data_IF_824282752649
#
_entry.id   IF_824282752649
#
_cell.length_a   1.000
_cell.length_b   1.000
_cell.length_c   1.000
_cell.angle_alpha   90.00
_cell.angle_beta   90.00
_cell.angle_gamma   90.00
#
_symmetry.space_group_name_H-M   'P 1'
#
loop_
_entity.id
_entity.type
_entity.pdbx_description
1 polymer ?
#
# COMPACT_ATOMS: atom_id res chain seq x y z
N UNK A 1 -8.14 9.97 19.28
CA UNK A 1 -7.07 9.21 18.83
C UNK A 1 -7.60 8.22 18.16
N UNK A 2 -8.40 7.55 18.13
CA UNK A 2 -9.34 6.41 16.96
C UNK A 2 -10.16 7.57 15.93
N UNK A 3 -10.92 8.81 16.44
CA UNK A 3 -11.15 9.92 15.61
C UNK A 3 -10.41 10.46 14.68
N UNK A 4 -9.02 10.90 14.95
CA UNK A 4 -8.04 11.18 14.00
C UNK A 4 -7.48 10.41 12.93
N UNK A 5 -7.29 9.43 13.34
CA UNK A 5 -7.12 8.72 11.88
C UNK A 5 -7.96 8.00 11.32
N UNK A 6 -9.39 7.47 11.74
CA UNK A 6 -10.39 7.95 10.59
C UNK A 6 -11.06 9.35 9.43
N UNK A 7 -10.83 10.16 10.05
CA UNK A 7 -10.35 11.64 9.58
C UNK A 7 -9.58 12.03 8.77
N UNK A 8 -8.56 11.27 8.91
CA UNK A 8 -7.37 10.86 8.06
C UNK A 8 -6.77 10.30 6.51
N UNK A 9 -7.46 9.15 7.19
CA UNK A 9 -7.81 8.20 6.20
C UNK A 9 -9.14 8.93 5.23
N UNK A 10 -9.79 9.46 5.74
CA UNK A 10 -11.33 9.75 4.93
C UNK A 10 -10.24 11.16 3.70
N UNK A 11 -9.44 11.91 4.32
CA UNK A 11 -8.79 12.75 3.21
C UNK A 11 -7.57 12.31 2.59
N UNK A 12 -7.24 11.61 3.10
CA UNK A 12 -5.90 11.05 2.39
C UNK A 12 -7.30 10.21 1.12
N UNK A 13 -7.88 9.75 0.94
CA UNK A 13 -8.89 9.09 0.04
C UNK A 13 -8.92 10.08 -0.97
N UNK A 14 -9.78 11.56 -0.51
CA UNK A 14 -9.69 12.83 -1.49
C UNK A 14 -8.71 13.13 -1.78
N UNK A 15 -7.12 12.94 -0.78
CA UNK A 15 -6.10 13.34 -2.00
C UNK A 15 -5.29 12.00 -3.10
N UNK A 16 -5.82 11.11 -3.01
CA UNK A 16 -5.38 10.23 -3.75
C UNK A 16 -5.97 9.68 -4.94
N UNK A 17 -6.59 10.55 -5.72
CA UNK A 17 -7.06 10.89 -7.05
C UNK A 17 -6.17 10.76 -7.88
N UNK A 18 -4.52 11.64 -8.07
CA UNK A 18 -3.56 11.07 -8.69
C UNK A 18 -2.87 10.18 -8.44
N UNK A 19 -2.72 9.64 -7.79
CA UNK A 19 -2.59 8.32 -6.83
C UNK A 19 -2.91 6.95 -8.23
N UNK A 20 -4.43 7.05 -8.11
CA UNK A 20 -5.28 6.34 -8.65
C UNK A 20 -4.61 6.33 -9.97
N UNK A 21 -4.94 7.55 -10.46
CA UNK A 21 -4.25 7.50 -12.32
C UNK A 21 -2.69 7.20 -12.47
N UNK A 22 -1.61 7.66 -11.50
CA UNK A 22 -0.13 6.74 -11.95
C UNK A 22 -0.42 5.29 -11.44
N UNK A 23 -1.01 4.59 -10.43
CA UNK A 23 -0.94 2.92 -10.62
C UNK A 23 -2.14 2.58 -11.69
N UNK A 24 -3.25 3.14 -12.33
CA UNK A 24 -3.50 2.67 -13.98
C UNK A 24 -2.61 2.87 -15.10
N UNK A 25 -1.94 3.67 -15.08
CA UNK A 25 -0.71 3.74 -15.92
C UNK A 25 0.57 2.59 -15.48
N UNK A 26 0.88 2.05 -14.21
CA UNK A 26 1.69 1.47 -14.37
C UNK A 26 1.22 0.39 -14.43
N UNK A 27 -0.32 -0.41 -13.86
CA UNK A 27 -0.88 -1.70 -14.25
C UNK A 27 -0.81 -1.75 -15.93
N UNK A 28 -0.89 -0.72 -16.82
CA UNK A 28 -0.49 -0.93 -18.24
C UNK A 28 1.11 -0.72 -18.75
N UNK A 29 1.98 -0.04 -17.89
CA UNK A 29 3.16 -0.44 -18.40
C UNK A 29 3.83 -2.08 -17.60
N UNK A 30 3.00 -2.40 -16.93
CA UNK A 30 3.74 -4.00 -16.36
C UNK A 30 3.13 -4.94 -17.18
N UNK A 31 1.79 -4.68 -17.92
CA UNK A 31 1.15 -5.65 -18.75
C UNK A 31 0.99 -5.42 -20.40
N UNK A 32 2.03 -4.97 -20.67
CA UNK A 32 2.04 -3.86 -22.05
C UNK A 32 1.29 -4.96 -23.18
N UNK A 33 1.12 -5.97 -23.56
CA UNK A 33 0.72 -6.45 -24.32
C UNK A 33 -0.64 -7.43 -24.00
N UNK A 34 -1.16 -6.75 -22.58
CA UNK A 34 -3.04 -7.18 -21.99
C UNK A 34 -3.64 -6.30 -22.55
N UNK A 35 -5.03 -6.40 -22.74
CA UNK A 35 -6.16 -5.97 -22.39
C UNK A 35 -6.77 -6.16 -21.01
N UNK A 36 -6.87 -5.03 -20.25
CA UNK A 36 -7.68 -4.88 -18.87
C UNK A 36 -8.94 -4.69 -18.86
N UNK A 37 -10.06 -5.61 -18.66
CA UNK A 37 -11.61 -4.77 -18.57
C UNK A 37 -11.11 -3.77 -17.50
N UNK A 38 -12.20 -2.71 -17.22
CA UNK A 38 -12.21 -1.57 -16.17
C UNK A 38 -11.76 -1.85 -15.27
N UNK A 39 -13.29 -2.60 -14.95
CA UNK A 39 -13.10 -3.87 -13.26
C UNK A 39 -11.85 -4.45 -13.03
N UNK A 40 -11.35 -5.10 -13.97
CA UNK A 40 -10.24 -6.11 -13.61
C UNK A 40 -8.93 -5.07 -13.03
N UNK A 41 -8.94 -3.95 -13.51
CA UNK A 41 -7.66 -2.49 -13.33
C UNK A 41 -8.68 -2.14 -11.79
N UNK A 42 -9.51 -1.79 -11.67
CA UNK A 42 -10.06 -1.54 -10.40
C UNK A 42 -9.91 -2.33 -9.37
N UNK A 43 -10.05 -3.92 -9.24
CA UNK A 43 -9.98 -4.63 -8.61
C UNK A 43 -8.36 -5.13 -8.14
N UNK A 44 -7.28 -5.17 -9.23
CA UNK A 44 -6.23 -4.74 -8.96
C UNK A 44 -5.44 -3.56 -7.98
N UNK A 45 -6.00 -2.46 -8.61
CA UNK A 45 -5.53 -1.26 -7.69
C UNK A 45 -6.11 -0.94 -6.06
N UNK A 46 -7.58 -1.54 -6.08
CA UNK A 46 -7.90 -2.21 -4.28
C UNK A 46 -7.34 -3.02 -3.65
N UNK A 47 -6.99 -4.41 -4.07
CA UNK A 47 -6.16 -5.04 -3.81
C UNK A 47 -4.28 -4.75 -3.00
N UNK A 48 -3.84 -4.04 -4.54
CA UNK A 48 -2.87 -3.43 -3.95
C UNK A 48 -2.73 -2.02 -3.17
N UNK A 49 -3.49 -1.44 -3.05
CA UNK A 49 -3.59 -0.56 -1.92
C UNK A 49 -3.99 -1.19 -0.54
N UNK A 50 -5.55 -2.43 -0.64
CA UNK A 50 -5.35 -3.29 0.90
C UNK A 50 -3.72 -4.15 1.53
N UNK A 51 -3.18 -4.51 0.22
CA UNK A 51 -1.80 -5.07 0.19
C UNK A 51 -1.08 -4.07 1.07
N UNK A 52 -0.87 -2.84 0.88
CA UNK A 52 0.03 -1.87 1.02
C UNK A 52 -0.11 -1.47 2.43
N UNK A 53 -1.33 -1.17 2.64
CA UNK A 53 -1.66 -0.53 4.11
C UNK A 53 -1.15 -1.87 4.55
N UNK A 54 -1.58 -2.87 4.78
CA UNK A 54 -1.43 -4.14 5.63
C UNK A 54 0.23 -3.97 5.81
N UNK A 55 0.58 -4.33 4.58
CA UNK A 55 2.57 -4.16 4.95
C UNK A 55 2.71 -2.56 5.92
N UNK A 56 2.16 -2.07 5.44
CA UNK A 56 2.35 -0.66 6.25
C UNK A 56 2.60 -0.60 7.85
N UNK A 57 1.13 -1.25 8.49
CA UNK A 57 1.18 -0.96 9.75
C UNK A 57 1.88 -2.14 10.21
N UNK A 58 2.04 -3.57 9.75
CA UNK A 58 3.18 -4.25 10.42
C UNK A 58 4.54 -4.09 10.37
N UNK A 59 4.85 -3.16 8.87
CA UNK A 59 6.24 -2.06 8.81
C UNK A 59 6.39 -1.21 10.59
N UNK A 60 5.21 -0.73 10.49
CA UNK A 60 5.17 0.11 11.76
C UNK A 60 5.00 -0.71 13.28
N UNK A 61 4.68 -1.44 13.59
CA UNK A 61 5.26 -2.63 14.37
C UNK A 61 6.57 -2.87 14.53
N UNK A 62 7.08 -3.32 13.29
CA UNK A 62 8.70 -3.50 13.45
C UNK A 62 9.09 -1.84 13.84
N UNK A 63 8.75 -0.72 13.28
CA UNK A 63 9.87 0.04 13.88
C UNK A 63 10.00 0.32 14.78
N UNK A 64 8.50 0.49 16.00
CA UNK A 64 7.91 0.42 17.23
C UNK A 64 8.52 -0.73 17.88
N UNK A 65 9.10 -1.59 17.65
CA UNK A 65 9.60 -3.17 17.96
C UNK A 65 11.23 -2.35 18.51
N UNK A 66 11.58 -1.78 17.77
CA UNK A 66 12.83 -1.16 17.57
C UNK A 66 12.78 0.12 18.24
N UNK A 67 12.00 0.59 19.05
CA UNK A 67 12.11 2.17 19.80
C UNK A 67 11.71 3.31 19.02
N UNK A 68 11.63 3.03 17.75
CA UNK A 68 11.59 4.32 16.55
C UNK A 68 10.10 4.58 16.08
N UNK A 69 9.74 5.78 15.84
CA UNK A 69 8.86 5.82 14.99
C UNK A 69 8.90 6.07 13.44
N UNK A 70 10.28 6.53 12.84
CA UNK A 70 10.07 6.28 11.95
C UNK A 70 10.49 5.23 11.07
N UNK A 71 9.70 4.94 9.97
CA UNK A 71 9.88 3.71 9.47
C UNK A 71 11.12 3.55 8.32
N UNK A 72 11.53 2.40 8.14
CA UNK A 72 13.05 2.02 7.44
C UNK A 72 12.70 0.78 6.34
N UNK A 73 13.51 0.74 5.63
CA UNK A 73 13.28 -0.44 4.49
C UNK A 73 13.66 -1.62 5.41
N UNK A 74 14.71 -1.39 6.27
CA UNK A 74 14.84 -2.77 7.07
C UNK A 74 13.17 -3.17 7.83
N UNK A 75 12.78 -2.34 8.27
CA UNK A 75 11.47 -2.74 8.73
C UNK A 75 10.70 -3.46 7.83
N UNK A 76 10.17 -2.99 6.96
CA UNK A 76 9.55 -3.35 5.22
C UNK A 76 9.65 -4.95 5.23
N UNK A 77 11.41 -4.82 4.90
CA UNK A 77 12.10 -6.28 4.77
C UNK A 77 11.55 -7.28 5.99
N UNK A 78 11.95 -6.58 7.35
CA UNK A 78 11.43 -7.56 8.28
C UNK A 78 9.86 -8.30 8.16
N UNK A 79 8.82 -7.25 8.02
CA UNK A 79 7.14 -7.68 8.04
C UNK A 79 6.99 -8.20 6.76
N UNK A 80 7.94 -8.01 5.42
CA UNK A 80 7.89 -9.34 4.27
C UNK A 80 8.31 -10.17 4.72
N UNK A 81 8.95 -10.56 5.16
CA UNK A 81 9.70 -11.78 5.76
C UNK A 81 8.68 -12.55 6.91
N UNK A 82 8.54 -11.90 7.86
CA UNK A 82 7.23 -12.80 8.46
C UNK A 82 5.68 -12.90 8.41
N UNK A 83 5.87 -12.29 6.69
CA UNK A 83 4.78 -12.47 6.31
C UNK A 83 5.13 -13.67 5.16
N UNK A 84 6.26 -13.93 5.34
CA UNK A 84 6.35 -15.40 4.15
C UNK A 84 6.37 -14.69 2.66
N UNK A 85 6.65 -13.14 2.57
CA UNK A 85 7.21 -12.90 0.92
C UNK A 85 8.77 -13.40 1.14
N UNK A 86 9.00 -14.18 -0.24
CA UNK A 86 10.41 -14.28 -0.74
C UNK A 86 11.11 -12.88 -0.49
N UNK A 87 11.91 -12.71 -0.29
CA UNK A 87 13.15 -11.70 -0.55
C UNK A 87 13.23 -11.46 -2.05
#
# INVERSE_FOLDING_TARGET
MLTSEFEEASSFQARNHGLKINQKRLVREIAQDLRFQSSAVAALQELADAYLVGLFEGTNLCAMHAERVAIMPKDIQLARRIRGGRA
#
